data_IF_652164215276
#
_entry.id   IF_652164215276
#
_cell.length_a   1.000
_cell.length_b   1.000
_cell.length_c   1.000
_cell.angle_alpha   90.00
_cell.angle_beta   90.00
_cell.angle_gamma   90.00
#
_symmetry.space_group_name_H-M   'P 1'
#
loop_
_entity.id
_entity.type
_entity.pdbx_description
1 polymer ?
#
# COMPACT_ATOMS: atom_id res chain seq x y z
N UNK A 1 7.02 -0.75 -29.40
CA UNK A 1 7.24 -0.73 -27.61
C UNK A 1 7.15 -0.23 -27.35
N UNK A 2 6.17 -0.16 -25.97
CA UNK A 2 5.29 0.91 -24.87
C UNK A 2 6.53 2.02 -24.85
N UNK A 3 6.55 3.25 -24.31
CA UNK A 3 7.02 3.73 -23.93
C UNK A 3 6.70 4.03 -22.43
N UNK A 4 7.31 3.43 -21.57
CA UNK A 4 7.32 3.27 -20.36
C UNK A 4 6.83 4.43 -19.66
N UNK A 5 8.32 5.52 -19.68
CA UNK A 5 8.66 6.83 -19.30
C UNK A 5 7.52 7.79 -19.37
N UNK A 6 7.06 7.60 -20.74
CA UNK A 6 6.11 8.82 -21.31
C UNK A 6 4.65 8.31 -20.72
N UNK A 7 4.35 6.81 -20.40
CA UNK A 7 3.37 6.45 -20.23
C UNK A 7 2.98 6.87 -18.67
N UNK A 8 4.49 6.64 -17.51
CA UNK A 8 4.39 7.12 -16.26
C UNK A 8 3.71 8.14 -15.97
N UNK A 9 4.66 9.47 -16.93
CA UNK A 9 4.03 10.68 -16.96
C UNK A 9 2.74 11.08 -17.44
N UNK A 10 1.86 10.24 -18.53
CA UNK A 10 0.88 10.55 -18.75
C UNK A 10 -0.63 10.19 -17.76
N UNK A 11 0.24 8.97 -17.13
CA UNK A 11 -0.65 8.59 -15.98
C UNK A 11 -0.27 9.55 -14.48
N UNK A 12 0.58 10.40 -14.54
CA UNK A 12 0.78 11.06 -13.39
C UNK A 12 -0.27 12.49 -13.51
N UNK A 13 0.15 13.14 -14.57
CA UNK A 13 -1.10 14.39 -15.64
C UNK A 13 -2.16 14.24 -15.79
N UNK A 14 -2.54 12.97 -16.10
CA UNK A 14 -4.00 12.76 -16.70
C UNK A 14 -4.74 11.79 -15.69
N UNK A 15 -4.20 11.42 -14.54
CA UNK A 15 -4.91 10.46 -13.47
C UNK A 15 -4.63 11.20 -12.12
N UNK A 16 -3.45 10.98 -12.16
CA UNK A 16 -3.15 11.49 -10.46
C UNK A 16 -3.66 12.78 -10.37
N UNK A 17 -3.20 13.94 -11.00
CA UNK A 17 -2.96 15.58 -10.55
C UNK A 17 -4.41 15.64 -10.82
N UNK A 18 -5.46 15.22 -11.83
CA UNK A 18 -6.44 15.54 -12.24
C UNK A 18 -7.54 15.47 -10.87
N UNK A 19 -7.07 13.99 -10.40
CA UNK A 19 -7.72 13.66 -9.25
C UNK A 19 -7.29 14.01 -7.49
N UNK A 20 -6.54 15.54 -7.62
CA UNK A 20 -6.14 16.24 -6.45
C UNK A 20 -4.73 15.69 -6.01
N UNK A 21 -4.28 14.72 -6.40
CA UNK A 21 -2.50 14.37 -6.21
C UNK A 21 -1.85 14.99 -6.57
N UNK A 22 -1.62 16.39 -5.45
CA UNK A 22 -0.79 17.24 -5.58
C UNK A 22 0.77 17.22 -4.90
N UNK A 23 1.13 16.74 -4.03
CA UNK A 23 2.33 16.62 -3.32
C UNK A 23 3.30 16.54 -4.18
N UNK A 24 4.13 16.92 -4.59
CA UNK A 24 5.20 17.03 -5.29
C UNK A 24 6.23 16.00 -4.70
N UNK A 25 6.40 15.58 -3.88
CA UNK A 25 7.03 14.36 -3.37
C UNK A 25 6.40 13.34 -3.39
N UNK A 26 5.14 13.21 -3.35
CA UNK A 26 4.50 11.88 -3.63
C UNK A 26 4.51 11.61 -5.44
N UNK A 27 4.38 12.27 -6.01
CA UNK A 27 4.31 12.31 -7.46
C UNK A 27 5.60 12.14 -8.36
N UNK A 28 6.75 12.73 -7.39
CA UNK A 28 7.84 12.22 -7.63
C UNK A 28 8.72 11.30 -7.26
N UNK A 29 8.21 10.43 -6.11
CA UNK A 29 8.17 9.02 -5.44
C UNK A 29 7.68 8.43 -6.65
N UNK A 30 6.40 8.31 -7.29
CA UNK A 30 5.95 7.49 -7.96
C UNK A 30 6.58 7.99 -9.51
N UNK A 31 7.02 9.09 -9.71
CA UNK A 31 7.63 9.09 -11.36
C UNK A 31 8.88 8.26 -11.18
N UNK A 32 9.55 8.01 -10.29
CA UNK A 32 10.84 7.12 -10.03
C UNK A 32 10.62 6.08 -10.08
N UNK A 33 9.80 5.37 -9.70
CA UNK A 33 9.43 3.74 -9.42
C UNK A 33 9.24 3.11 -10.85
N UNK A 34 9.55 2.03 -11.27
CA UNK A 34 9.01 1.41 -12.83
C UNK A 34 7.95 0.59 -12.39
N UNK A 35 6.59 0.98 -12.19
CA UNK A 35 5.69 0.13 -12.00
C UNK A 35 5.66 -0.73 -12.73
N UNK A 36 6.05 -0.81 -14.31
CA UNK A 36 6.09 -2.16 -14.92
C UNK A 36 7.17 -3.37 -14.91
N UNK A 37 7.99 -2.98 -13.62
CA UNK A 37 8.87 -3.99 -13.04
C UNK A 37 8.22 -4.98 -12.05
N UNK A 38 7.05 -4.46 -11.96
CA UNK A 38 6.46 -4.96 -10.51
C UNK A 38 5.15 -5.90 -11.13
N UNK A 39 5.10 -6.01 -12.13
CA UNK A 39 3.51 -6.72 -12.51
C UNK A 39 4.05 -7.53 -13.36
N UNK A 40 3.38 -8.71 -13.90
CA UNK A 40 3.77 -10.19 -15.04
C UNK A 40 3.90 -9.36 -16.22
N UNK A 41 4.78 -9.94 -17.15
CA UNK A 41 5.26 -9.82 -18.23
C UNK A 41 4.07 -9.22 -18.96
N UNK A 42 3.28 -9.87 -19.28
CA UNK A 42 1.60 -10.10 -19.73
C UNK A 42 0.98 -8.94 -19.36
N UNK A 43 1.50 -7.96 -18.03
CA UNK A 43 -0.02 -6.76 -17.82
C UNK A 43 1.61 -5.42 -17.87
N UNK A 44 2.22 -6.03 -18.50
CA UNK A 44 3.59 -4.11 -18.05
C UNK A 44 2.94 -3.45 -19.31
N UNK A 45 2.33 -4.06 -20.89
CA UNK A 45 1.51 -2.52 -21.05
C UNK A 45 0.81 -2.18 -20.67
N UNK A 46 -0.14 -2.38 -19.72
CA UNK A 46 -1.43 -1.96 -19.31
C UNK A 46 -1.14 -1.36 -17.68
N UNK A 47 0.21 -1.78 -17.25
CA UNK A 47 1.19 -1.13 -15.71
C UNK A 47 0.48 0.71 -15.41
N UNK A 48 0.17 1.34 -16.47
CA UNK A 48 -0.24 2.26 -16.03
C UNK A 48 -1.61 3.02 -16.24
N UNK A 49 -1.98 1.99 -16.58
CA UNK A 49 -4.41 2.25 -16.43
C UNK A 49 -4.37 2.20 -15.09
N UNK A 50 -5.89 2.85 -14.54
CA UNK A 50 -6.08 3.32 -13.78
C UNK A 50 -6.54 1.60 -13.23
N UNK A 51 -6.12 0.88 -12.78
CA UNK A 51 -7.14 -0.54 -12.38
C UNK A 51 -6.22 -1.22 -11.59
N UNK A 52 -6.86 -2.19 -10.87
CA UNK A 52 -6.29 -3.03 -10.29
C UNK A 52 -5.80 -4.25 -11.04
N UNK A 53 -4.23 -4.45 -10.98
CA UNK A 53 -3.76 -5.70 -12.03
C UNK A 53 -3.19 -6.77 -11.04
N UNK A 54 -4.02 -7.67 -11.11
CA UNK A 54 -3.86 -9.17 -10.10
C UNK A 54 -2.33 -9.64 -10.70
N UNK A 55 -1.77 -10.14 -9.95
CA UNK A 55 -0.41 -10.29 -9.51
C UNK A 55 -0.19 -11.84 -9.31
N UNK A 56 -1.51 -12.73 -9.38
CA UNK A 56 -1.82 -14.27 -9.26
C UNK A 56 -1.84 -14.19 -7.54
N UNK A 57 -1.85 -15.19 -6.97
CA UNK A 57 -2.41 -15.67 -5.63
C UNK A 57 -3.47 -15.18 -4.73
N UNK A 58 -4.13 -14.66 -5.29
CA UNK A 58 -5.47 -13.22 -4.90
C UNK A 58 -5.01 -11.98 -3.98
N UNK A 59 -3.60 -11.66 -4.54
CA UNK A 59 -2.63 -10.18 -4.62
C UNK A 59 -3.02 -9.63 -5.59
N UNK A 60 -2.84 -8.56 -5.86
CA UNK A 60 -3.38 -7.38 -6.85
C UNK A 60 -2.23 -6.00 -6.48
N UNK A 61 -1.75 -5.62 -7.58
CA UNK A 61 -1.26 -3.98 -7.63
C UNK A 61 -2.29 -3.14 -7.25
N UNK A 62 -2.35 -2.45 -6.60
CA UNK A 62 -3.48 -1.67 -6.27
C UNK A 62 -4.38 -0.52 -7.33
N UNK A 63 -4.82 -0.12 -7.88
CA UNK A 63 -5.08 1.06 -8.87
C UNK A 63 -4.08 2.27 -8.46
N UNK A 64 -3.28 2.80 -9.52
CA UNK A 64 -2.20 4.12 -9.68
C UNK A 64 -3.12 5.19 -8.55
N UNK A 65 -4.25 5.59 -8.89
CA UNK A 65 -4.85 6.93 -8.48
C UNK A 65 -5.59 6.81 -7.07
N UNK A 66 -6.07 5.39 -6.41
CA UNK A 66 -6.00 4.95 -4.90
C UNK A 66 -5.04 5.10 -3.81
N UNK A 67 -3.57 4.24 -5.16
CA UNK A 67 -2.64 4.24 -4.65
C UNK A 67 -1.75 5.11 -3.81
N UNK A 68 -2.13 6.53 -4.77
CA UNK A 68 -1.67 7.94 -4.93
C UNK A 68 -2.12 8.64 -3.39
N UNK A 69 -3.52 8.60 -3.77
CA UNK A 69 -4.23 8.84 -2.67
C UNK A 69 -4.63 8.63 -1.16
N UNK A 70 -4.10 7.42 -0.76
CA UNK A 70 -3.92 6.84 0.17
C UNK A 70 -2.57 7.22 0.57
N UNK A 71 -1.13 7.11 -0.04
CA UNK A 71 0.02 7.87 0.34
C UNK A 71 -0.06 10.08 0.82
N UNK A 72 -0.87 10.51 0.15
CA UNK A 72 -1.26 12.01 0.45
C UNK A 72 -1.61 11.72 2.20
N UNK A 73 -2.82 11.12 1.65
CA UNK A 73 -3.47 10.67 3.49
C UNK A 73 -2.78 10.33 4.72
N UNK A 74 -1.55 9.44 4.20
CA UNK A 74 -0.73 9.20 5.12
C UNK A 74 0.36 10.11 5.63
N UNK A 75 0.13 11.05 4.92
CA UNK A 75 0.95 12.18 5.28
C UNK A 75 2.50 11.63 5.89
N UNK A 76 2.81 10.76 5.12
CA UNK A 76 4.41 10.03 4.69
C UNK A 76 5.53 11.13 5.28
N UNK A 77 6.83 11.32 6.53
CA UNK A 77 7.96 11.72 6.91
C UNK A 77 8.80 11.44 6.80
N UNK A 78 9.68 12.38 5.84
CA UNK A 78 11.21 11.56 5.92
C UNK A 78 11.84 10.88 7.15
N UNK A 79 11.40 10.93 8.30
CA UNK A 79 11.95 10.26 9.61
C UNK A 79 11.21 9.20 9.87
N UNK A 80 9.43 8.64 8.86
CA UNK A 80 8.58 7.83 9.87
C UNK A 80 9.67 6.35 9.42
N UNK A 81 9.00 5.46 10.34
CA UNK A 81 9.24 4.00 10.08
C UNK A 81 7.88 3.41 9.55
N UNK A 82 8.13 2.69 8.17
CA UNK A 82 6.91 2.50 7.60
C UNK A 82 6.76 1.16 7.67
N UNK A 83 5.63 0.30 8.06
CA UNK A 83 4.53 -0.71 7.55
C UNK A 83 4.48 -1.14 6.85
N UNK A 84 4.37 -1.69 5.34
CA UNK A 84 3.83 -1.98 4.28
C UNK A 84 3.24 -3.41 4.23
N UNK A 85 2.20 -3.52 4.55
CA UNK A 85 1.42 -4.96 4.29
C UNK A 85 0.50 -5.51 3.43
N UNK A 86 1.25 -6.39 2.64
CA UNK A 86 0.74 -7.07 1.10
C UNK A 86 1.63 -6.21 0.55
N UNK A 87 2.44 -6.30 0.33
CA UNK A 87 3.52 -5.63 -0.26
C UNK A 87 3.63 -6.43 -1.96
N UNK A 88 3.50 -7.61 -1.71
CA UNK A 88 3.49 -8.67 -3.47
C UNK A 88 4.60 -8.43 -3.61
N UNK A 89 4.62 -8.08 -5.14
CA UNK A 89 5.99 -7.63 -5.75
C UNK A 89 6.83 -6.45 -5.35
N UNK A 90 6.32 -5.63 -4.35
CA UNK A 90 7.15 -4.66 -3.31
C UNK A 90 7.03 -3.49 -4.43
N UNK A 91 6.21 -3.30 -5.11
CA UNK A 91 5.66 -1.42 -5.95
C UNK A 91 6.02 -0.71 -5.02
N UNK A 92 4.48 -0.93 -3.78
CA UNK A 92 4.16 0.29 -2.65
C UNK A 92 5.50 0.50 -2.00
N UNK A 93 6.34 -0.36 -1.34
CA UNK A 93 7.85 -0.59 -0.75
C UNK A 93 8.65 0.33 -0.94
N UNK A 94 8.72 0.21 -2.58
CA UNK A 94 9.72 1.50 -3.51
C UNK A 94 9.21 2.19 -3.52
N UNK A 95 8.11 2.82 -3.50
CA UNK A 95 7.67 4.53 -3.44
C UNK A 95 7.36 4.91 -2.02
N UNK A 96 7.36 4.02 -0.85
CA UNK A 96 7.18 3.98 0.23
C UNK A 96 8.36 4.54 1.21
N UNK A 97 9.83 4.01 0.48
CA UNK A 97 11.08 4.40 0.37
C UNK A 97 11.57 5.52 -0.26
N UNK A 98 11.13 6.00 -0.93
CA UNK A 98 11.31 7.07 -1.23
C UNK A 98 10.94 8.32 -0.51
N UNK A 99 9.60 8.12 0.47
CA UNK A 99 8.96 9.03 1.27
C UNK A 99 9.84 9.01 2.72
N UNK A 100 9.83 7.93 3.07
CA UNK A 100 9.96 7.76 4.66
C UNK A 100 11.38 7.68 5.11
N UNK A 101 11.86 6.61 6.21
CA UNK A 101 12.99 6.75 6.11
C UNK A 101 13.72 5.29 6.77
N UNK A 102 12.94 4.34 6.69
CA UNK A 102 12.81 2.62 6.37
C UNK A 102 11.31 2.10 6.44
N UNK A 103 11.61 1.50 5.54
CA UNK A 103 10.37 0.75 5.15
C UNK A 103 10.24 -0.93 5.50
N UNK A 104 9.07 -1.78 6.25
CA UNK A 104 8.91 -2.91 6.76
C UNK A 104 8.17 -3.53 5.93
N UNK A 105 8.70 -4.30 4.48
CA UNK A 105 7.51 -5.09 3.52
C UNK A 105 7.04 -6.45 4.42
N UNK A 106 5.53 -6.41 4.74
CA UNK A 106 5.22 -7.77 5.26
C UNK A 106 4.68 -8.25 4.05
N UNK A 107 4.61 -9.80 3.67
CA UNK A 107 4.10 -10.47 2.90
C UNK A 107 4.46 -11.90 3.15
N UNK A 108 2.99 -12.98 3.09
CA UNK A 108 2.79 -13.79 3.87
C UNK A 108 3.31 -15.05 2.60
N UNK A 109 2.87 -14.79 1.34
CA UNK A 109 3.52 -15.68 -0.07
C UNK A 109 4.82 -15.69 0.18
N UNK A 110 5.51 -16.66 0.07
CA UNK A 110 7.11 -16.86 -0.05
C UNK A 110 7.62 -16.32 -1.15
N UNK A 111 6.90 -16.82 -2.30
CA UNK A 111 7.64 -16.69 -4.06
C UNK A 111 7.19 -15.01 -4.28
N UNK A 112 6.03 -14.12 -3.81
CA UNK A 112 6.34 -12.72 -3.55
C UNK A 112 6.54 -11.82 -2.74
N UNK A 113 7.05 -12.66 -1.97
CA UNK A 113 8.69 -11.91 -1.23
C UNK A 113 9.52 -11.93 -1.65
N UNK A 114 9.80 -13.20 -1.90
CA UNK A 114 11.14 -13.45 -2.66
C UNK A 114 11.20 -12.55 -3.81
N UNK A 115 10.32 -12.24 -4.68
CA UNK A 115 10.26 -11.26 -5.72
C UNK A 115 10.35 -9.82 -5.53
N UNK A 116 9.78 -9.37 -4.52
CA UNK A 116 9.61 -8.27 -3.70
C UNK A 116 11.42 -7.76 -3.27
N UNK A 117 11.90 -8.61 -2.88
CA UNK A 117 13.25 -8.49 -2.35
C UNK A 117 14.36 -8.29 -3.40
N UNK A 118 14.10 -9.10 -4.72
CA UNK A 118 15.09 -9.21 -5.92
C UNK A 118 14.39 -7.76 -6.54
N UNK A 119 13.44 -7.31 -6.97
CA UNK A 119 13.00 -6.04 -7.31
C UNK A 119 13.61 -4.66 -6.24
N UNK A 120 13.43 -4.87 -5.45
CA UNK A 120 14.05 -3.78 -4.43
C UNK A 120 15.61 -3.81 -4.75
N UNK A 121 16.10 -5.14 -4.69
CA UNK A 121 17.22 -4.63 -4.68
C UNK A 121 17.81 -4.47 -5.92
N UNK A 122 17.20 -4.85 -7.38
CA UNK A 122 17.60 -4.62 -8.90
C UNK A 122 17.24 -2.85 -8.77
N UNK A 123 16.48 -2.37 -8.34
CA UNK A 123 16.32 -1.17 -7.85
C UNK A 123 17.13 -0.07 -6.85
N UNK A 124 18.02 -0.74 -6.18
CA UNK A 124 19.08 -0.29 -5.18
C UNK A 124 18.28 0.47 -4.09
N UNK A 125 16.91 0.00 -3.65
CA UNK A 125 16.09 0.15 -2.34
C UNK A 125 17.27 -0.07 -1.29
N UNK A 126 17.51 0.52 -0.61
CA UNK A 126 18.39 0.47 0.13
C UNK A 126 17.98 0.05 1.96
N UNK A 127 16.37 0.89 2.10
CA UNK A 127 15.59 1.14 3.36
C UNK A 127 14.59 0.52 3.02
N UNK A 128 14.27 -0.65 2.28
CA UNK A 128 13.10 -1.25 2.57
C UNK A 128 14.05 -3.05 2.74
N UNK A 129 13.25 -3.73 3.80
CA UNK A 129 13.20 -4.70 4.08
C UNK A 129 12.20 -5.63 3.91
N UNK A 130 12.04 -6.98 3.18
CA UNK A 130 10.80 -7.69 3.13
C UNK A 130 10.93 -8.68 4.09
N UNK A 131 9.69 -9.19 4.85
CA UNK A 131 9.31 -9.92 6.18
C UNK A 131 8.48 -10.66 5.57
N UNK A 132 8.57 -11.81 6.01
CA UNK A 132 7.70 -13.25 5.47
C UNK A 132 7.38 -13.12 6.81
N UNK A 133 5.11 -13.32 6.60
CA UNK A 133 4.98 -13.84 8.11
C UNK A 133 3.57 -13.08 8.08
N UNK A 134 2.56 -13.04 8.75
CA UNK A 134 1.28 -13.44 8.28
C UNK A 134 0.69 -11.69 8.79
N UNK A 135 -0.19 -11.40 7.42
CA UNK A 135 -0.33 -9.95 7.40
C UNK A 135 -1.17 -9.39 8.37
N UNK A 136 -2.27 -9.70 9.01
CA UNK A 136 -2.77 -9.71 10.05
C UNK A 136 -2.25 -9.40 11.12
N UNK A 137 -1.34 -10.16 11.70
CA UNK A 137 0.16 -9.60 12.91
C UNK A 137 0.64 -8.76 12.58
N UNK A 138 0.70 -8.20 11.42
CA UNK A 138 2.23 -7.03 11.57
C UNK A 138 3.28 -7.61 12.05
N UNK A 139 4.45 -6.87 12.10
CA UNK A 139 5.94 -7.08 12.24
C UNK A 139 6.24 -6.12 13.80
N UNK A 140 5.92 -6.82 14.95
CA UNK A 140 5.51 -6.15 16.27
C UNK A 140 6.90 -5.77 16.97
N UNK A 141 7.78 -7.16 15.92
CA UNK A 141 9.32 -6.57 16.47
C UNK A 141 10.52 -6.03 15.89
N UNK A 142 9.91 -5.13 15.01
CA UNK A 142 10.56 -4.22 14.26
C UNK A 142 9.41 -2.56 14.43
N UNK A 143 8.53 -2.92 15.07
CA UNK A 143 7.62 -1.39 15.71
C UNK A 143 8.43 -0.94 16.87
N UNK A 144 7.32 0.15 17.41
CA UNK A 144 6.04 0.76 16.91
C UNK A 144 6.64 1.56 14.95
N UNK A 145 5.47 1.73 14.72
CA UNK A 145 5.51 2.26 13.55
C UNK A 145 4.68 3.80 13.68
N UNK A 146 5.41 4.70 12.70
CA UNK A 146 4.66 6.15 12.64
C UNK A 146 3.54 6.09 11.15
N UNK A 147 3.78 5.15 10.49
CA UNK A 147 2.76 4.75 9.25
C UNK A 147 3.01 3.13 9.27
N UNK A 148 1.33 2.53 8.96
CA UNK A 148 0.81 1.36 8.92
C UNK A 148 0.03 1.65 7.21
N UNK A 149 0.96 1.07 6.17
CA UNK A 149 -0.04 0.83 4.96
C UNK A 149 -0.08 -0.50 4.64
N UNK A 150 -1.87 -0.63 4.33
CA UNK A 150 -2.55 -1.74 4.09
C UNK A 150 -2.63 -1.70 2.33
N UNK A 151 -2.33 -2.58 1.73
CA UNK A 151 -2.29 -2.76 0.36
C UNK A 151 -3.47 -4.04 -0.55
N UNK A 152 -4.46 -2.76 0.20
CA UNK A 152 -5.82 -3.55 -0.12
C UNK A 152 -6.85 -3.71 1.08
N UNK A 153 -7.82 -4.07 0.21
CA UNK A 153 -9.43 -4.18 0.94
C UNK A 153 -9.50 -4.19 2.56
N UNK A 154 -9.92 -4.19 3.59
CA UNK A 154 -10.08 -4.45 4.80
C UNK A 154 -11.58 -4.46 5.14
N UNK A 155 -11.93 -6.07 5.71
CA UNK A 155 -13.42 -5.62 6.31
C UNK A 155 -13.23 -5.27 7.82
N UNK A 156 -12.39 -6.18 8.10
CA UNK A 156 -11.99 -5.69 9.94
C UNK A 156 -10.11 -5.27 10.05
N UNK A 157 -9.91 -4.08 10.25
CA UNK A 157 -8.67 -3.43 10.89
C UNK A 157 -8.11 -4.66 11.88
N UNK A 158 -7.26 -5.62 11.96
CA UNK A 158 -6.65 -6.04 13.33
C UNK A 158 -6.52 -5.32 14.42
N UNK A 159 -7.10 -5.31 15.40
CA UNK A 159 -6.11 -4.45 16.95
C UNK A 159 -4.91 -5.09 16.67
N UNK A 160 -4.13 -6.04 16.47
CA UNK A 160 -2.63 -6.18 16.44
C UNK A 160 -2.00 -5.20 15.56
N UNK A 161 -2.80 -4.63 14.73
CA UNK A 161 -2.02 -3.61 13.61
C UNK A 161 -2.25 -2.21 14.57
N UNK A 162 -3.12 -1.90 14.62
CA UNK A 162 -2.91 -0.55 15.70
C UNK A 162 -2.57 -0.37 16.90
N UNK A 163 -1.88 -1.53 17.69
CA UNK A 163 -0.89 -1.74 18.81
C UNK A 163 -0.01 -1.63 18.32
N UNK A 164 0.61 -1.59 17.31
CA UNK A 164 1.94 -1.26 16.52
C UNK A 164 2.19 -0.04 16.10
N UNK A 165 1.23 0.67 16.13
CA UNK A 165 1.33 2.46 15.91
C UNK A 165 2.04 3.26 16.65
N UNK A 166 2.87 4.48 16.37
CA UNK A 166 2.87 5.03 17.76
C UNK A 166 2.08 5.88 17.89
N UNK A 167 1.70 6.47 19.05
CA UNK A 167 1.05 8.43 18.96
C UNK A 167 1.42 8.84 18.68
N UNK A 168 0.38 9.06 17.47
CA UNK A 168 0.51 10.87 16.53
C UNK A 168 0.77 9.40 15.05
N UNK A 169 0.45 8.28 15.09
CA UNK A 169 0.97 7.50 13.90
C UNK A 169 -0.36 7.19 12.82
N UNK A 170 0.05 6.58 11.96
CA UNK A 170 -1.35 6.63 10.94
C UNK A 170 -1.43 5.09 10.36
N UNK A 171 -1.84 5.05 10.19
CA UNK A 171 -3.07 3.89 9.26
C UNK A 171 -3.61 4.20 8.13
N UNK A 172 -3.42 3.64 6.78
CA UNK A 172 -4.33 3.60 5.85
C UNK A 172 -4.46 2.57 5.08
N UNK A 173 -5.36 2.43 4.32
CA UNK A 173 -6.31 1.67 4.12
C UNK A 173 -7.66 1.53 3.00
N UNK A 174 -7.83 0.71 2.55
CA UNK A 174 -9.41 0.88 2.00
C UNK A 174 -10.30 0.18 3.18
N UNK A 175 -10.86 0.82 3.80
CA UNK A 175 -12.24 -0.08 4.54
C UNK A 175 -13.48 -0.33 3.89
N UNK A 176 -13.85 -1.43 3.86
CA UNK A 176 -15.11 -1.92 3.35
C UNK A 176 -16.17 -2.34 4.16
N UNK A 177 -16.60 -1.07 4.80
CA UNK A 177 -17.79 -1.65 5.84
C UNK A 177 -19.32 -2.87 4.95
N UNK A 178 -19.94 -3.08 6.39
CA UNK A 178 -21.07 -3.90 5.45
C UNK A 178 -22.11 -2.97 4.22
N UNK A 179 -21.79 -2.87 3.14
CA UNK A 179 -22.70 -1.91 2.31
C UNK A 179 -21.69 -2.26 1.18
N UNK A 180 -22.23 -1.85 -0.06
CA UNK A 180 -22.09 -1.64 -1.37
C UNK A 180 -20.22 -0.82 -1.86
N UNK A 181 -20.05 0.02 -0.64
CA UNK A 181 -19.24 1.20 -0.89
C UNK A 181 -18.04 0.46 -0.11
N UNK A 182 -16.89 0.66 -0.55
CA UNK A 182 -15.56 0.79 0.19
C UNK A 182 -15.18 2.04 0.17
N UNK A 183 -14.10 2.41 1.03
CA UNK A 183 -13.53 3.83 1.23
C UNK A 183 -12.00 4.13 1.51
N UNK A 184 -11.45 4.93 1.00
CA UNK A 184 -10.02 5.22 1.56
C UNK A 184 -10.38 5.03 2.92
N UNK A 185 -9.92 4.99 3.82
CA UNK A 185 -9.86 5.38 5.26
C UNK A 185 -8.49 5.73 5.88
N UNK A 186 -8.11 6.79 6.73
CA UNK A 186 -7.08 6.81 7.89
C UNK A 186 -7.64 6.51 9.25
N UNK A 187 -6.37 6.03 9.85
CA UNK A 187 -7.06 5.41 11.37
C UNK A 187 -5.51 7.14 12.40
N UNK A 188 -5.74 7.40 13.06
CA UNK A 188 -4.75 8.12 13.41
C UNK A 188 -4.50 8.09 15.14
N UNK A 189 -3.66 7.37 15.44
CA UNK A 189 -3.30 7.35 17.05
C UNK A 189 -3.02 9.08 17.75
N UNK A 190 -3.99 9.01 18.58
CA UNK A 190 -4.22 10.57 19.14
C UNK A 190 -4.11 9.56 20.84
N UNK A 191 -3.13 10.01 21.58
CA UNK A 191 -3.46 9.98 23.19
C UNK A 191 -4.03 8.29 23.60
N UNK A 192 -3.43 7.48 22.78
CA UNK A 192 -3.66 5.97 22.74
C UNK A 192 -4.25 5.65 22.55
N UNK A 193 -5.41 6.64 21.59
CA UNK A 193 -7.39 6.51 20.78
C UNK A 193 -6.67 6.40 19.26
N UNK A 194 -7.32 5.06 18.91
CA UNK A 194 -7.86 4.93 17.55
C UNK A 194 -8.31 5.95 16.96
N UNK A 195 -8.28 7.03 16.01
CA UNK A 195 -9.30 7.61 15.61
C UNK A 195 -9.92 7.72 14.28
N UNK A 196 -10.98 6.71 14.05
CA UNK A 196 -10.83 6.45 12.30
C UNK A 196 -11.15 7.65 11.67
N UNK A 197 -11.61 8.08 10.50
CA UNK A 197 -11.23 9.09 9.60
C UNK A 197 -12.02 8.17 8.13
N UNK A 198 -13.10 8.41 7.56
CA UNK A 198 -13.18 8.16 6.03
C UNK A 198 -12.60 9.35 5.37
N UNK A 199 -12.22 9.08 3.94
CA UNK A 199 -11.54 9.88 2.53
C UNK A 199 -12.38 10.33 1.72
N UNK A 200 -12.05 8.89 0.93
CA UNK A 200 -12.79 9.38 -0.30
C UNK A 200 -13.52 7.61 -0.18
N UNK A 201 -14.54 7.22 -2.00
CA UNK A 201 -14.73 6.37 -2.16
C UNK A 201 -13.55 5.89 -3.41
N UNK A 202 -13.40 4.25 -2.90
CA UNK A 202 -12.25 3.71 -3.27
C UNK A 202 -12.76 2.11 -3.40
N UNK A 203 -12.47 1.83 -4.51
CA UNK A 203 -13.07 -0.03 -4.26
C UNK A 203 -11.90 -0.92 -4.91
N UNK A 204 -11.33 -1.67 -4.10
CA UNK A 204 -10.01 -2.53 -4.49
C UNK A 204 -10.26 -3.66 -3.93
N UNK A 205 -10.03 -4.91 -4.57
CA UNK A 205 -10.01 -6.16 -4.16
C UNK A 205 -9.49 -6.18 -2.33
N UNK A 206 -10.25 -6.85 -1.51
CA UNK A 206 -9.64 -7.36 -0.57
C UNK A 206 -8.44 -7.99 -0.61
N UNK A 207 -7.97 -7.93 0.67
CA UNK A 207 -6.97 -8.53 0.83
C UNK A 207 -6.67 -9.46 1.26
N UNK A 208 -6.32 -10.57 1.22
CA UNK A 208 -6.52 -12.10 1.53
C UNK A 208 -6.02 -12.26 3.06
N UNK A 209 -7.49 -12.51 4.18
CA UNK A 209 -7.00 -12.87 5.27
C UNK A 209 -7.69 -11.34 6.36
N UNK A 210 -8.14 -10.40 5.27
CA UNK A 210 -8.77 -9.18 5.93
C UNK A 210 -10.06 -9.55 5.79
N UNK A 211 -11.02 -10.57 5.70
CA UNK A 211 -12.30 -10.71 5.64
C UNK A 211 -13.09 -10.81 6.85
N UNK A 212 -13.90 -10.61 7.42
CA UNK A 212 -14.45 -10.59 8.44
C UNK A 212 -14.71 -12.19 8.76
N UNK A 213 -14.89 -12.51 9.54
CA UNK A 213 -15.91 -13.96 10.23
C UNK A 213 -17.16 -13.57 10.03
N UNK A 214 -17.60 -14.47 9.06
CA UNK A 214 -18.81 -14.34 9.34
C UNK A 214 -19.87 -14.94 10.25
N UNK A 215 -19.94 -14.60 11.68
CA UNK A 215 -20.73 -15.10 12.64
C UNK A 215 -22.08 -16.40 12.16
N UNK A 216 -21.58 -17.17 12.36
CA UNK A 216 -22.56 -18.40 12.16
C UNK A 216 -23.93 -17.37 13.17
N UNK A 217 -24.87 -16.86 12.69
CA UNK A 217 -26.52 -16.57 12.54
C UNK A 217 -27.27 -18.41 12.52
N UNK A 218 -27.76 -18.47 13.53
CA UNK A 218 -28.34 -20.13 14.41
C UNK A 218 -29.92 -19.38 14.26
#
# INVERSE_FOLDING_TARGET
MTDFATARTHMIDGQLRPNEVNDERVLDAIRSVPREHFVPKAKRAVAYVDEDLDLGGGRFLMEPMIFAKLIVAADIRAGDLILDIGCASGYSSAVLAHLGDAVVALEEETELAGLAEKKLAELEVMNAAVVTGTLTAGVAKQGPYDVIFIEGAVEQVPLALIRQLKDGGRLVCVHREYGPVARGHLITMEDGVAAPQDLFDANVPVLPGFTKEQGFVF
#
